data_IF_814658282661
#
_entry.id   IF_814658282661
#
_cell.length_a   1.000
_cell.length_b   1.000
_cell.length_c   1.000
_cell.angle_alpha   90.00
_cell.angle_beta   90.00
_cell.angle_gamma   90.00
#
_symmetry.space_group_name_H-M   'P 1'
#
loop_
_entity.id
_entity.type
_entity.pdbx_description
1 polymer ?
#
# COMPACT_ATOMS: atom_id res chain seq x y z
N UNK A 1 26.23 -1.86 19.38
CA UNK A 1 25.84 -1.41 18.41
C UNK A 1 26.66 -1.61 17.21
N UNK A 2 27.79 -0.78 17.68
CA UNK A 2 28.69 -1.52 16.07
C UNK A 2 28.72 -2.68 15.83
N UNK A 3 28.51 -3.85 16.44
CA UNK A 3 28.24 -5.37 15.73
C UNK A 3 27.13 -5.10 15.70
N UNK A 4 26.34 -4.43 15.96
CA UNK A 4 24.22 -4.67 15.28
C UNK A 4 24.60 -3.50 13.54
N UNK A 5 25.61 -3.40 13.49
CA UNK A 5 26.02 -2.13 11.81
C UNK A 5 25.28 -0.68 11.90
N UNK A 6 24.92 -0.58 13.41
CA UNK A 6 24.01 0.82 13.48
C UNK A 6 25.22 1.91 13.18
N UNK A 7 24.83 2.49 11.47
CA UNK A 7 25.18 3.58 10.83
C UNK A 7 25.24 4.71 11.99
N UNK A 8 24.72 5.38 12.79
CA UNK A 8 24.51 6.09 13.65
C UNK A 8 25.93 6.18 14.61
N UNK A 9 26.08 5.29 15.32
CA UNK A 9 26.79 4.98 16.54
C UNK A 9 28.51 4.59 15.62
N UNK A 10 28.32 3.97 14.34
CA UNK A 10 29.61 4.10 13.56
C UNK A 10 30.07 5.42 13.47
N UNK A 11 28.57 6.04 13.03
CA UNK A 11 29.44 7.90 12.81
C UNK A 11 30.02 8.35 13.88
N UNK A 12 29.40 8.33 15.14
CA UNK A 12 29.82 9.71 16.53
C UNK A 12 30.84 8.28 16.80
N UNK A 13 31.40 7.27 16.61
CA UNK A 13 32.36 6.74 17.14
C UNK A 13 33.73 7.18 15.90
N UNK A 14 33.42 7.17 14.79
CA UNK A 14 34.26 7.91 13.59
C UNK A 14 34.87 9.52 13.72
N UNK A 15 33.80 10.20 14.31
CA UNK A 15 33.69 11.09 15.37
C UNK A 15 34.71 12.02 16.10
N UNK A 16 34.57 11.01 16.86
CA UNK A 16 35.26 11.21 18.88
C UNK A 16 36.87 10.26 18.88
N UNK A 17 37.03 9.35 17.83
CA UNK A 17 37.75 8.70 18.09
C UNK A 17 38.32 8.44 16.21
N UNK A 18 38.73 9.57 15.96
CA UNK A 18 39.29 8.98 14.65
C UNK A 18 40.50 8.74 14.23
N UNK A 19 41.99 8.81 14.65
CA UNK A 19 42.52 7.61 14.62
C UNK A 19 42.53 6.35 14.98
N UNK A 20 41.69 6.01 15.62
CA UNK A 20 41.20 4.55 16.68
C UNK A 20 40.61 3.73 15.82
N UNK A 21 39.51 3.98 14.78
CA UNK A 21 38.74 3.94 14.30
C UNK A 21 38.85 3.09 13.27
N UNK A 22 40.07 2.85 12.80
CA UNK A 22 40.22 1.47 11.69
C UNK A 22 40.38 -0.01 12.36
N UNK A 23 40.96 0.34 13.65
CA UNK A 23 40.94 -0.66 14.49
C UNK A 23 40.33 -1.10 15.30
N UNK A 24 39.02 -0.54 15.49
CA UNK A 24 37.81 -1.13 15.86
C UNK A 24 36.87 -1.34 14.90
N UNK A 25 36.90 -0.57 13.66
CA UNK A 25 36.16 -1.77 12.64
C UNK A 25 37.03 -3.11 12.50
N UNK A 26 37.71 -3.01 12.04
CA UNK A 26 38.11 -4.24 11.80
C UNK A 26 38.62 -5.04 12.81
N UNK A 27 38.25 -5.31 14.47
CA UNK A 27 38.21 -5.80 15.24
C UNK A 27 36.52 -6.34 15.22
N UNK A 28 35.66 -5.21 14.72
CA UNK A 28 34.54 -5.46 14.73
C UNK A 28 34.45 -6.92 13.30
N UNK A 29 34.71 -6.33 12.31
CA UNK A 29 34.33 -7.22 11.35
C UNK A 29 35.33 -8.55 11.49
N UNK A 30 36.35 -9.23 12.23
CA UNK A 30 37.03 -10.15 12.86
C UNK A 30 35.74 -10.67 13.78
N UNK A 31 35.12 -10.16 14.84
CA UNK A 31 34.25 -10.74 15.43
C UNK A 31 33.15 -11.33 14.60
N UNK A 32 32.30 -10.39 13.92
CA UNK A 32 31.88 -10.65 12.70
C UNK A 32 31.90 -11.93 11.90
N UNK A 33 33.19 -12.09 11.48
CA UNK A 33 33.36 -13.03 10.14
C UNK A 33 34.09 -13.94 10.87
N UNK A 34 34.24 -13.99 12.01
CA UNK A 34 34.67 -15.61 12.94
C UNK A 34 33.42 -16.34 13.39
N UNK A 35 32.18 -15.69 13.86
CA UNK A 35 31.39 -16.46 14.52
C UNK A 35 30.18 -17.09 13.51
N UNK A 36 30.08 -16.41 12.52
CA UNK A 36 29.04 -17.48 11.50
C UNK A 36 27.41 -17.24 11.84
N UNK A 37 27.84 -16.41 13.26
CA UNK A 37 26.34 -16.61 13.97
C UNK A 37 25.61 -15.09 13.70
N UNK A 38 24.47 -14.62 13.83
CA UNK A 38 23.85 -13.50 13.56
C UNK A 38 24.44 -13.30 15.29
N UNK A 39 24.98 -12.10 15.20
CA UNK A 39 24.60 -11.21 16.27
C UNK A 39 23.69 -10.37 16.94
N UNK A 40 22.88 -9.95 16.19
CA UNK A 40 22.32 -9.27 16.39
C UNK A 40 21.29 -9.94 16.52
N UNK A 41 21.00 -11.34 16.30
CA UNK A 41 19.77 -12.11 16.75
C UNK A 41 20.19 -12.26 18.67
N UNK A 42 21.35 -12.70 18.51
CA UNK A 42 22.06 -13.17 19.90
C UNK A 42 22.17 -12.06 20.53
N UNK A 43 22.96 -10.90 20.54
CA UNK A 43 22.48 -9.52 21.33
C UNK A 43 20.93 -9.48 22.05
N UNK A 44 20.16 -9.55 20.76
CA UNK A 44 18.32 -9.24 21.00
C UNK A 44 17.88 -10.09 22.33
N UNK A 45 18.54 -11.68 21.76
CA UNK A 45 17.91 -12.46 22.95
C UNK A 45 18.41 -12.31 24.51
N UNK A 46 19.69 -12.16 24.15
CA UNK A 46 20.32 -11.72 25.69
C UNK A 46 19.82 -10.57 26.13
N UNK A 47 19.81 -9.08 25.47
CA UNK A 47 19.11 -8.31 26.27
C UNK A 47 17.67 -8.72 26.88
N UNK A 48 16.83 -9.49 25.87
CA UNK A 48 15.73 -9.72 26.10
C UNK A 48 15.99 -10.21 27.34
N UNK A 49 16.62 -11.47 27.79
CA UNK A 49 17.07 -12.45 28.81
C UNK A 49 17.35 -11.46 30.00
N UNK A 50 18.30 -10.64 29.90
CA UNK A 50 18.21 -10.01 31.16
C UNK A 50 17.01 -9.01 31.66
N UNK A 51 16.98 -8.39 31.10
CA UNK A 51 15.37 -7.39 30.56
C UNK A 51 14.25 -8.65 31.27
N UNK A 52 14.46 -9.48 30.97
CA UNK A 52 13.14 -10.59 31.64
C UNK A 52 13.81 -10.63 33.35
N UNK A 53 15.46 -10.52 33.25
CA UNK A 53 15.69 -11.06 35.09
C UNK A 53 15.62 -9.65 35.94
N UNK A 54 15.66 -8.98 35.36
CA UNK A 54 15.21 -7.72 35.89
C UNK A 54 13.73 -7.31 36.18
N UNK A 55 12.95 -7.83 35.29
CA UNK A 55 11.22 -7.35 35.21
C UNK A 55 10.81 -8.58 36.88
N UNK A 56 11.86 -9.75 36.49
CA UNK A 56 10.93 -11.01 37.25
C UNK A 56 11.16 -10.19 39.15
N UNK A 57 9.80 -10.29 39.79
CA UNK A 57 10.35 -9.85 40.87
C UNK A 57 9.73 -8.36 40.82
N UNK A 58 9.41 -7.46 39.77
CA UNK A 58 9.33 -6.02 40.02
C UNK A 58 7.71 -5.75 39.30
N UNK A 59 7.69 -6.33 38.17
CA UNK A 59 7.08 -6.82 37.13
C UNK A 59 5.46 -8.13 37.96
N UNK A 60 4.29 -7.50 38.60
CA UNK A 60 3.52 -8.68 38.78
C UNK A 60 2.48 -8.82 37.30
N UNK A 61 2.51 -9.24 36.56
CA UNK A 61 1.82 -9.54 35.73
C UNK A 61 0.46 -10.06 36.47
N UNK A 62 -0.50 -9.06 36.75
CA UNK A 62 -2.00 -9.67 37.27
C UNK A 62 -2.27 -10.72 35.82
N UNK A 63 -2.51 -11.95 35.72
CA UNK A 63 -3.01 -12.79 34.72
C UNK A 63 -4.16 -12.26 34.50
N UNK A 64 -4.75 -10.79 33.98
CA UNK A 64 -5.76 -10.36 33.15
C UNK A 64 -6.22 -11.54 32.14
N UNK A 65 -7.04 -12.55 32.50
CA UNK A 65 -7.46 -13.51 31.62
C UNK A 65 -7.13 -13.05 30.08
N UNK A 66 -6.08 -13.07 29.25
CA UNK A 66 -6.47 -13.26 28.10
C UNK A 66 -7.69 -13.66 27.25
N UNK A 67 -9.04 -13.72 27.30
CA UNK A 67 -9.61 -14.26 26.50
C UNK A 67 -9.22 -15.63 25.72
N UNK A 68 -9.42 -16.87 26.17
CA UNK A 68 -9.06 -17.98 25.28
C UNK A 68 -9.54 -18.06 24.06
N UNK A 69 -10.18 -17.49 23.40
CA UNK A 69 -10.79 -17.01 22.31
C UNK A 69 -9.54 -16.63 21.49
N UNK A 70 -9.05 -15.00 21.75
CA UNK A 70 -8.66 -14.59 21.23
C UNK A 70 -7.05 -14.58 21.04
N UNK A 71 -6.62 -15.50 21.97
CA UNK A 71 -5.18 -16.33 21.46
C UNK A 71 -5.65 -17.73 20.68
N UNK A 72 -6.52 -18.12 20.72
CA UNK A 72 -7.27 -19.78 19.83
C UNK A 72 -7.58 -18.57 18.19
N UNK A 73 -7.69 -17.71 18.14
CA UNK A 73 -7.96 -16.86 16.84
C UNK A 73 -6.86 -16.86 16.18
N UNK A 74 -6.00 -15.82 17.03
CA UNK A 74 -3.87 -15.60 16.86
C UNK A 74 -3.54 -17.33 15.91
N UNK A 75 -3.59 -17.97 17.03
CA UNK A 75 -3.05 -19.09 16.53
C UNK A 75 -3.46 -19.97 14.89
N UNK A 76 -4.97 -19.65 14.79
CA UNK A 76 -5.61 -19.92 13.18
C UNK A 76 -5.30 -18.88 12.53
N UNK A 77 -5.17 -17.79 12.35
CA UNK A 77 -4.16 -16.71 11.88
C UNK A 77 -2.77 -16.69 11.13
N UNK A 78 -2.53 -17.43 12.42
CA UNK A 78 -0.56 -17.77 11.68
C UNK A 78 -0.36 -19.22 11.54
N UNK A 79 -1.16 -20.25 11.03
CA UNK A 79 -1.20 -21.69 10.37
C UNK A 79 -1.73 -21.14 9.15
N UNK A 80 -0.64 -21.54 8.12
CA UNK A 80 -0.88 -21.56 7.00
C UNK A 80 -2.38 -22.02 6.31
N UNK A 81 -2.97 -23.30 6.20
CA UNK A 81 -4.27 -23.81 6.65
C UNK A 81 -5.43 -22.90 6.51
N UNK A 82 -5.32 -22.07 7.72
CA UNK A 82 -6.49 -21.86 7.90
C UNK A 82 -6.46 -20.33 8.06
N UNK A 83 -5.47 -19.67 7.90
CA UNK A 83 -4.49 -18.17 7.84
C UNK A 83 -4.58 -17.84 6.34
N UNK A 84 -4.68 -18.66 5.49
CA UNK A 84 -4.86 -18.53 4.18
C UNK A 84 -6.14 -17.84 3.49
N UNK A 85 -7.55 -18.98 4.02
CA UNK A 85 -8.90 -18.87 3.98
C UNK A 85 -9.29 -17.85 4.41
N UNK A 86 -8.43 -17.72 5.33
CA UNK A 86 -8.89 -16.12 6.32
C UNK A 86 -8.52 -15.18 6.04
N UNK A 87 -7.27 -14.97 5.54
CA UNK A 87 -7.11 -13.76 4.70
C UNK A 87 -8.01 -13.63 3.28
N UNK A 88 -8.20 -14.45 2.59
CA UNK A 88 -9.64 -14.55 1.29
C UNK A 88 -10.44 -13.67 2.04
N UNK A 89 -11.54 -14.22 2.77
CA UNK A 89 -12.67 -13.81 3.59
C UNK A 89 -12.60 -12.71 3.89
N UNK A 90 -11.26 -11.82 4.53
CA UNK A 90 -11.17 -10.44 5.07
C UNK A 90 -10.90 -9.64 4.09
N UNK A 91 -10.26 -9.97 2.78
CA UNK A 91 -10.00 -9.51 1.43
C UNK A 91 -11.66 -9.28 0.74
N UNK A 92 -12.02 -10.36 0.89
CA UNK A 92 -12.99 -10.44 -0.18
C UNK A 92 -14.11 -9.39 1.05
N UNK A 93 -14.43 -9.58 1.77
CA UNK A 93 -15.41 -8.64 2.64
C UNK A 93 -14.93 -7.03 2.98
N UNK A 94 -13.72 -7.22 3.35
CA UNK A 94 -13.47 -6.11 3.81
C UNK A 94 -12.75 -5.13 2.51
N UNK A 95 -12.15 -5.65 1.51
CA UNK A 95 -12.14 -4.88 0.51
C UNK A 95 -12.92 -5.07 -1.18
N UNK A 96 -13.36 -6.13 -1.39
CA UNK A 96 -14.23 -6.47 -2.25
C UNK A 96 -15.60 -5.64 -2.10
N UNK A 97 -16.29 -6.36 -0.95
CA UNK A 97 -17.94 -6.00 -0.43
C UNK A 97 -17.56 -4.79 0.44
N UNK A 98 -16.88 -4.16 0.99
CA UNK A 98 -16.84 -3.16 1.91
C UNK A 98 -16.46 -1.80 1.02
N UNK A 99 -15.02 -1.85 0.30
CA UNK A 99 -14.60 -0.89 -0.21
C UNK A 99 -15.30 -0.82 -2.00
N UNK A 100 -15.48 -1.85 -2.47
CA UNK A 100 -15.72 -2.04 -3.75
C UNK A 100 -17.48 -1.85 -3.76
N UNK A 101 -18.23 -2.70 -3.00
CA UNK A 101 -19.78 -2.36 -3.50
C UNK A 101 -20.37 -1.63 -2.69
N UNK A 102 -20.21 -1.18 -1.23
CA UNK A 102 -20.34 0.09 -0.85
C UNK A 102 -19.94 1.20 -1.19
N UNK A 103 -18.80 1.25 -1.00
CA UNK A 103 -17.44 2.32 -1.14
C UNK A 103 -17.97 2.93 -2.55
N UNK A 104 -17.44 1.95 -4.01
CA UNK A 104 -17.59 2.32 -5.03
C UNK A 104 -18.66 2.25 -5.69
N UNK A 105 -19.71 1.53 -5.30
CA UNK A 105 -21.13 1.40 -5.92
C UNK A 105 -21.89 2.11 -5.04
N UNK A 106 -22.26 2.19 -3.94
CA UNK A 106 -23.49 2.93 -3.17
C UNK A 106 -23.37 4.12 -3.18
N UNK A 107 -21.83 4.54 -2.25
CA UNK A 107 -21.39 5.81 -2.19
C UNK A 107 -21.51 6.82 -3.12
N UNK A 108 -20.78 6.54 -3.81
CA UNK A 108 -20.16 7.09 -5.33
C UNK A 108 -21.68 7.35 -6.25
N UNK A 109 -22.24 6.01 -6.56
CA UNK A 109 -23.28 6.44 -7.32
C UNK A 109 -24.55 7.18 -6.54
N UNK A 110 -24.24 7.40 -5.75
CA UNK A 110 -24.96 8.66 -4.85
C UNK A 110 -24.59 9.63 -4.92
N UNK A 111 -23.26 10.10 -4.97
CA UNK A 111 -22.65 11.46 -4.90
C UNK A 111 -22.26 11.60 -6.07
N UNK A 112 -22.03 10.68 -7.24
CA UNK A 112 -22.16 11.35 -8.50
C UNK A 112 -22.98 10.96 -9.50
N UNK A 113 -24.20 10.53 -9.71
CA UNK A 113 -25.38 10.53 -10.01
C UNK A 113 -26.30 11.60 -9.42
N UNK A 114 -26.60 11.32 -8.00
CA UNK A 114 -27.82 12.18 -7.19
C UNK A 114 -26.97 13.87 -7.10
N UNK A 115 -26.04 13.98 -6.65
CA UNK A 115 -26.14 15.11 -6.07
C UNK A 115 -24.92 16.27 -6.86
N UNK A 116 -23.92 15.27 -7.89
CA UNK A 116 -23.17 16.22 -9.21
C UNK A 116 -24.12 15.56 -10.53
N UNK A 117 -24.43 15.00 -10.66
CA UNK A 117 -25.33 15.02 -12.22
C UNK A 117 -26.89 15.61 -11.90
N UNK A 118 -27.49 15.51 -11.27
CA UNK A 118 -28.51 16.03 -11.15
C UNK A 118 -29.01 17.47 -10.27
N UNK A 119 -28.06 17.89 -9.53
CA UNK A 119 -27.99 18.78 -8.90
C UNK A 119 -26.59 20.04 -9.34
N UNK A 120 -25.54 19.39 -8.97
CA UNK A 120 -24.60 20.65 -8.98
C UNK A 120 -24.08 21.05 -10.42
N UNK A 121 -23.97 19.66 -11.25
CA UNK A 121 -23.41 20.37 -12.48
C UNK A 121 -24.51 21.48 -13.32
N UNK A 122 -26.04 20.81 -13.13
CA UNK A 122 -26.58 22.10 -13.65
C UNK A 122 -26.89 23.06 -13.13
N UNK A 123 -26.21 23.49 -11.91
CA UNK A 123 -26.64 24.45 -11.36
C UNK A 123 -24.96 25.45 -11.82
N UNK A 124 -24.12 24.73 -11.57
CA UNK A 124 -22.51 25.30 -12.19
C UNK A 124 -22.29 25.70 -13.37
N UNK A 125 -22.75 24.64 -14.15
CA UNK A 125 -22.93 24.87 -16.13
C UNK A 125 -23.78 26.05 -16.17
N UNK A 126 -24.92 26.39 -15.25
CA UNK A 126 -26.16 27.62 -15.62
C UNK A 126 -25.68 28.95 -15.53
N UNK A 127 -24.73 28.76 -13.81
CA UNK A 127 -23.97 30.09 -13.32
C UNK A 127 -23.05 30.46 -14.47
N UNK A 128 -22.09 29.63 -15.16
CA UNK A 128 -20.94 29.57 -16.06
C UNK A 128 -21.87 30.45 -17.00
N UNK A 129 -22.25 29.82 -17.59
CA UNK A 129 -22.79 30.24 -18.54
C UNK A 129 -23.86 31.65 -18.90
N UNK A 130 -24.18 31.87 -17.91
CA UNK A 130 -25.18 33.31 -17.24
C UNK A 130 -24.00 34.19 -17.16
N UNK A 131 -22.66 34.43 -16.37
CA UNK A 131 -21.85 35.11 -16.13
C UNK A 131 -20.80 35.37 -16.91
N UNK A 132 -20.08 34.25 -17.51
CA UNK A 132 -18.83 34.23 -18.54
C UNK A 132 -19.26 34.22 -19.68
N UNK A 133 -18.80 35.91 -20.53
CA UNK A 133 -19.34 35.42 -21.40
C UNK A 133 -18.29 35.04 -22.92
N UNK A 134 -16.89 34.26 -22.11
CA UNK A 134 -16.04 34.26 -22.96
C UNK A 134 -15.90 32.29 -22.95
N UNK A 135 -16.46 32.03 -24.00
CA UNK A 135 -16.60 30.60 -24.28
C UNK A 135 -15.70 29.68 -24.29
N UNK A 136 -14.03 30.08 -24.52
CA UNK A 136 -12.93 29.06 -24.04
C UNK A 136 -12.73 29.04 -22.36
N UNK A 137 -13.45 29.91 -22.16
CA UNK A 137 -13.17 30.03 -20.05
C UNK A 137 -14.48 29.49 -19.77
N UNK A 138 -15.67 29.27 -20.15
CA UNK A 138 -16.91 28.48 -19.71
C UNK A 138 -16.16 26.52 -20.13
N UNK A 139 -15.45 26.50 -21.59
CA UNK A 139 -15.12 25.32 -21.62
C UNK A 139 -14.09 24.73 -20.85
N UNK A 140 -13.08 25.74 -20.41
CA UNK A 140 -12.17 25.37 -19.37
C UNK A 140 -12.63 25.18 -17.94
N UNK A 141 -14.06 25.49 -17.60
CA UNK A 141 -14.46 25.03 -16.26
C UNK A 141 -15.59 24.42 -16.13
N UNK A 142 -16.30 23.91 -17.34
CA UNK A 142 -17.77 23.24 -17.46
C UNK A 142 -17.62 22.84 -18.58
N UNK A 143 -16.53 22.44 -19.33
CA UNK A 143 -16.63 21.51 -20.60
C UNK A 143 -16.83 20.27 -20.20
N UNK A 144 -16.46 19.24 -21.25
CA UNK A 144 -16.67 18.20 -21.48
C UNK A 144 -15.05 17.89 -20.19
N UNK A 145 -13.75 18.14 -20.38
CA UNK A 145 -12.83 18.18 -19.62
C UNK A 145 -12.58 19.38 -18.80
N UNK A 146 -13.64 19.76 -18.23
CA UNK A 146 -13.68 20.87 -17.25
C UNK A 146 -12.92 21.36 -16.22
N UNK A 147 -12.49 21.93 -15.35
CA UNK A 147 -11.83 21.86 -14.20
C UNK A 147 -13.10 21.60 -13.07
N UNK A 148 -14.06 21.55 -13.31
CA UNK A 148 -15.71 21.66 -12.47
C UNK A 148 -15.33 20.54 -12.64
N UNK A 149 -16.33 19.52 -14.19
CA UNK A 149 -17.25 18.66 -14.52
C UNK A 149 -16.36 17.40 -14.31
N UNK A 150 -15.06 17.78 -14.33
CA UNK A 150 -13.99 16.42 -14.68
C UNK A 150 -13.20 16.58 -13.41
N UNK A 151 -12.07 17.73 -13.21
CA UNK A 151 -11.29 17.33 -12.45
C UNK A 151 -11.91 17.41 -10.69
N UNK A 152 -12.92 18.38 -10.30
CA UNK A 152 -13.75 18.33 -8.99
C UNK A 152 -14.91 17.49 -8.46
N UNK A 153 -15.32 16.78 -9.84
CA UNK A 153 -16.51 15.78 -9.38
C UNK A 153 -15.48 14.57 -9.37
N UNK A 154 -14.36 13.96 -10.66
CA UNK A 154 -13.80 12.74 -9.98
C UNK A 154 -12.96 12.81 -8.61
N UNK A 155 -12.29 14.24 -8.37
CA UNK A 155 -11.92 14.12 -7.24
C UNK A 155 -12.77 13.92 -5.83
N UNK A 156 -14.05 14.35 -5.74
CA UNK A 156 -14.55 14.57 -4.43
C UNK A 156 -15.69 13.44 -4.57
N UNK A 157 -16.12 12.94 -5.88
CA UNK A 157 -17.56 12.44 -5.86
C UNK A 157 -16.77 10.83 -6.21
N UNK A 158 -15.71 10.72 -7.03
CA UNK A 158 -15.68 8.91 -7.36
C UNK A 158 -14.39 8.82 -6.08
N UNK A 159 -13.59 9.68 -6.22
CA UNK A 159 -12.14 9.30 -5.69
C UNK A 159 -12.36 9.33 -3.91
N UNK A 160 -12.84 10.14 -3.69
CA UNK A 160 -12.98 10.57 -1.88
C UNK A 160 -13.33 9.60 -0.96
N UNK A 161 -14.88 9.27 -1.50
CA UNK A 161 -15.71 8.00 -0.90
C UNK A 161 -14.34 6.68 -1.24
N UNK A 162 -14.30 6.38 -2.32
CA UNK A 162 -13.74 4.76 -2.16
C UNK A 162 -12.43 4.64 -1.45
N UNK A 163 -11.39 6.37 -1.65
CA UNK A 163 -10.48 6.12 -0.85
C UNK A 163 -10.77 6.43 0.76
N UNK A 164 -12.11 6.77 1.04
CA UNK A 164 -12.28 6.89 2.68
C UNK A 164 -12.77 5.47 3.14
N UNK A 165 -13.53 4.92 2.51
CA UNK A 165 -13.92 3.24 2.51
C UNK A 165 -12.93 2.38 2.43
N UNK A 166 -11.63 3.00 2.04
CA UNK A 166 -10.19 1.97 2.06
C UNK A 166 -9.51 2.15 3.32
N UNK A 167 -9.62 3.26 3.60
CA UNK A 167 -8.72 3.79 4.92
C UNK A 167 -9.29 3.26 6.24
N UNK A 168 -10.71 3.45 6.12
CA UNK A 168 -11.42 2.75 7.00
C UNK A 168 -11.21 0.88 7.15
N UNK A 169 -11.45 0.61 6.28
CA UNK A 169 -10.90 -0.84 6.61
C UNK A 169 -9.67 -1.27 6.78
N UNK A 170 -9.02 -0.78 5.80
CA UNK A 170 -7.72 -0.97 6.05
C UNK A 170 -7.05 -0.31 7.90
N UNK A 171 -7.56 1.03 8.42
CA UNK A 171 -7.26 0.75 9.49
C UNK A 171 -8.16 -0.28 11.21
N UNK A 172 -9.02 -0.37 10.61
CA UNK A 172 -9.72 -1.35 11.63
C UNK A 172 -8.87 -2.77 11.09
N UNK A 173 -8.24 -3.35 9.98
CA UNK A 173 -7.35 -4.22 10.21
C UNK A 173 -6.43 -3.80 10.75
N UNK A 174 -5.58 -2.87 10.69
CA UNK A 174 -4.36 -2.84 11.34
C UNK A 174 -4.38 -2.51 13.05
N UNK A 175 -5.20 -1.83 13.14
CA UNK A 175 -6.21 -1.52 14.83
C UNK A 175 -5.88 -3.04 15.53
N UNK A 176 -6.94 -3.72 14.68
CA UNK A 176 -7.21 -5.57 15.48
C UNK A 176 -5.35 -6.13 15.73
N UNK A 177 -5.06 -5.56 15.25
CA UNK A 177 -3.47 -6.62 15.33
C UNK A 177 -3.27 -7.59 14.24
N UNK A 178 -4.46 -7.40 13.27
CA UNK A 178 -4.07 -8.51 12.37
C UNK A 178 -2.91 -8.62 11.52
N UNK A 179 -1.84 -7.61 10.72
CA UNK A 179 -1.14 -7.24 10.30
C UNK A 179 -0.14 -7.85 10.86
N UNK A 180 0.75 -8.40 11.79
CA UNK A 180 1.73 -8.87 12.37
C UNK A 180 1.63 -10.23 11.52
N UNK A 181 0.62 -10.81 12.47
CA UNK A 181 0.30 -12.10 11.95
C UNK A 181 0.41 -12.30 10.35
N UNK A 182 -0.59 -11.71 9.69
CA UNK A 182 -0.29 -11.91 8.22
C UNK A 182 1.29 -11.92 7.66
N UNK A 183 2.26 -10.92 8.58
CA UNK A 183 3.44 -11.47 8.26
C UNK A 183 4.03 -12.42 8.34
N UNK A 184 3.96 -12.71 9.82
CA UNK A 184 4.03 -14.10 10.14
C UNK A 184 3.82 -15.28 8.89
N UNK A 185 2.57 -15.22 8.82
CA UNK A 185 2.16 -16.00 7.83
C UNK A 185 2.81 -16.55 6.04
N UNK A 186 2.97 -14.98 5.65
CA UNK A 186 4.02 -14.94 4.39
C UNK A 186 5.33 -14.97 4.27
N UNK A 187 5.95 -14.60 5.76
CA UNK A 187 7.26 -14.30 5.84
C UNK A 187 8.27 -15.17 5.02
N UNK A 188 7.60 -16.66 4.80
CA UNK A 188 8.25 -18.26 3.98
C UNK A 188 8.50 -17.70 2.37
N UNK A 189 7.51 -17.27 2.03
CA UNK A 189 7.26 -16.86 0.60
C UNK A 189 7.86 -15.83 -0.05
N UNK A 190 8.28 -14.62 0.93
CA UNK A 190 8.54 -13.46 0.79
C UNK A 190 10.38 -13.57 1.15
N UNK A 191 10.49 -14.32 1.86
CA UNK A 191 12.11 -14.56 2.02
C UNK A 191 12.69 -14.87 0.59
N UNK A 192 11.95 -16.08 -0.15
CA UNK A 192 12.49 -16.45 -1.59
C UNK A 192 12.71 -15.31 -2.20
N UNK A 193 11.69 -14.61 -2.45
CA UNK A 193 11.99 -13.23 -3.51
C UNK A 193 12.68 -12.06 -2.83
N UNK A 194 13.57 -11.97 -1.78
CA UNK A 194 14.32 -11.42 -1.30
C UNK A 194 13.43 -10.06 -0.64
N UNK A 195 12.22 -10.20 -0.19
CA UNK A 195 11.50 -9.65 0.81
C UNK A 195 11.40 -10.81 2.35
N UNK A 196 11.32 -9.51 3.57
CA UNK A 196 10.56 -9.69 4.53
C UNK A 196 9.05 -9.92 4.93
N UNK A 197 9.12 -10.49 5.99
CA UNK A 197 7.06 -10.21 6.86
C UNK A 197 7.12 -9.43 6.26
N UNK A 198 7.50 -7.92 6.85
CA UNK A 198 6.43 -6.50 6.77
C UNK A 198 6.34 -6.40 5.09
N UNK A 199 7.13 -6.55 4.70
CA UNK A 199 6.89 -6.43 3.10
C UNK A 199 5.23 -6.68 3.05
N UNK A 200 4.33 -7.49 3.46
CA UNK A 200 3.02 -7.92 3.14
C UNK A 200 2.09 -6.79 3.61
N UNK A 201 2.82 -5.87 4.18
CA UNK A 201 1.98 -4.15 4.63
C UNK A 201 1.96 -3.47 3.49
N UNK A 202 3.07 -3.23 2.70
CA UNK A 202 2.78 -2.70 1.36
C UNK A 202 2.08 -3.18 -0.04
N UNK A 203 2.26 -4.47 0.27
CA UNK A 203 1.72 -5.67 -1.49
C UNK A 203 -0.07 -5.42 -0.85
N UNK A 204 -0.24 -5.80 0.27
CA UNK A 204 -1.84 -5.47 0.69
C UNK A 204 -2.33 -4.25 0.41
N UNK A 205 -1.53 -2.87 0.95
CA UNK A 205 -2.53 -1.60 0.56
C UNK A 205 -2.62 -1.93 -0.90
N UNK A 206 -1.17 -1.79 -1.35
CA UNK A 206 -1.64 -2.09 -3.10
C UNK A 206 -2.51 -2.53 -4.13
N UNK A 207 -3.53 -3.10 -3.17
CA UNK A 207 -4.47 -3.78 -4.02
C UNK A 207 -5.65 -3.13 -3.39
N UNK A 208 -5.50 -1.49 -2.84
CA UNK A 208 -6.37 -0.95 -2.64
C UNK A 208 -5.56 0.73 -3.25
N UNK A 209 -4.65 0.78 -2.90
CA UNK A 209 -3.86 2.14 -3.51
C UNK A 209 -2.49 2.20 -3.85
N UNK A 210 -1.99 2.35 -4.91
CA UNK A 210 -0.56 1.73 -5.42
C UNK A 210 0.33 2.84 -5.03
N UNK A 211 -0.34 4.55 -4.63
CA UNK A 211 0.45 5.43 -4.37
C UNK A 211 0.67 5.27 -2.76
N UNK A 212 -0.10 5.01 -1.57
CA UNK A 212 0.12 4.92 -0.76
C UNK A 212 1.02 3.57 -0.25
N UNK A 213 0.98 2.41 -0.99
CA UNK A 213 1.38 1.23 -0.79
C UNK A 213 3.02 1.48 -0.95
N UNK A 214 3.54 2.25 -2.39
CA UNK A 214 4.59 3.00 -2.53
C UNK A 214 5.67 3.62 -1.57
N UNK A 215 4.39 4.37 -0.53
CA UNK A 215 4.73 5.55 0.31
C UNK A 215 5.17 4.41 1.69
N UNK A 216 4.76 3.67 1.47
CA UNK A 216 4.90 2.85 2.68
C UNK A 216 5.69 1.81 2.32
N UNK A 217 6.93 1.62 1.76
CA UNK A 217 7.63 1.16 1.76
C UNK A 217 8.60 1.49 1.81
N UNK A 218 8.61 2.42 1.97
CA UNK A 218 9.75 3.38 3.13
C UNK A 218 10.32 3.10 4.61
N UNK A 219 9.10 2.55 5.38
CA UNK A 219 9.23 1.74 6.57
C UNK A 219 10.16 -0.10 6.60
N UNK A 220 10.06 -0.44 5.07
CA UNK A 220 11.35 -1.50 4.99
C UNK A 220 12.69 -1.35 5.26
N UNK A 221 12.90 -1.77 5.96
CA UNK A 221 14.84 -2.11 6.72
C UNK A 221 15.77 -1.39 5.42
N UNK A 222 15.63 -2.35 4.34
CA UNK A 222 16.67 -2.20 3.52
C UNK A 222 16.60 -1.97 2.51
N UNK A 223 16.89 -0.88 1.57
CA UNK A 223 17.17 -0.17 0.25
C UNK A 223 16.54 -1.23 -1.06
N UNK A 224 17.32 -2.42 -0.68
CA UNK A 224 17.41 -3.42 -1.49
C UNK A 224 15.21 -4.12 -1.58
N UNK A 225 14.88 -4.26 -0.14
CA UNK A 225 13.68 -4.28 0.00
C UNK A 225 12.72 -3.27 -0.82
N UNK A 226 12.97 -2.38 -0.18
CA UNK A 226 11.85 -0.87 -0.76
C UNK A 226 12.33 -0.90 -2.73
N UNK A 227 12.78 -1.17 -3.09
CA UNK A 227 13.15 -1.35 -4.82
C UNK A 227 12.48 -2.59 -5.03
N UNK A 228 12.72 -3.90 -4.34
CA UNK A 228 12.03 -4.95 -4.94
C UNK A 228 10.39 -4.68 -4.58
N UNK A 229 9.84 -4.41 -3.67
CA UNK A 229 8.41 -4.01 -3.27
C UNK A 229 8.02 -2.80 -3.89
N UNK A 230 8.69 -2.34 -4.50
CA UNK A 230 8.17 -1.28 -5.24
C UNK A 230 7.57 -1.53 -6.80
N UNK A 231 8.92 -2.37 -7.28
CA UNK A 231 8.86 -3.11 -8.45
C UNK A 231 7.87 -4.08 -8.47
N UNK A 232 7.98 -4.80 -7.45
CA UNK A 232 6.42 -5.63 -7.58
C UNK A 232 4.97 -4.91 -7.41
N UNK A 233 5.17 -3.87 -6.53
CA UNK A 233 3.75 -2.90 -6.45
C UNK A 233 3.85 -2.71 -7.79
N UNK A 234 4.19 -1.85 -9.08
CA UNK A 234 4.10 -1.61 -10.17
C UNK A 234 4.21 -2.90 -11.06
N UNK A 235 4.42 -3.31 -10.98
CA UNK A 235 4.25 -4.88 -12.07
C UNK A 235 3.18 -5.87 -11.93
N UNK A 236 2.81 -6.10 -10.46
CA UNK A 236 2.42 -6.94 -10.29
C UNK A 236 0.94 -7.21 -9.73
N UNK A 237 1.07 -5.81 -8.59
CA UNK A 237 -0.20 -5.80 -7.63
C UNK A 237 -1.46 -4.72 -8.04
N UNK A 238 -2.30 -4.83 -8.83
CA UNK A 238 -3.36 -3.81 -9.38
C UNK A 238 -4.10 -3.30 -8.28
N UNK A 239 -4.25 -1.90 -7.95
CA UNK A 239 -5.20 -1.27 -7.41
C UNK A 239 -6.82 -1.34 -7.67
N UNK A 240 -7.37 -0.98 -6.90
CA UNK A 240 -8.56 -1.27 -6.50
C UNK A 240 -9.96 -0.64 -7.72
N UNK A 241 -9.14 0.40 -8.41
CA UNK A 241 -9.54 0.53 -9.52
C UNK A 241 -9.62 0.53 -10.95
N UNK A 242 -7.95 -0.93 -10.76
CA UNK A 242 -7.77 -1.26 -12.22
C UNK A 242 -8.40 -2.31 -11.90
N UNK A 243 -8.53 -3.39 -10.72
CA UNK A 243 -9.31 -4.22 -10.60
C UNK A 243 -10.95 -4.47 -10.80
N UNK A 244 -11.32 -3.06 -10.72
CA UNK A 244 -12.67 -2.91 -11.14
C UNK A 244 -13.08 -2.81 -13.09
N UNK A 245 -12.08 -2.31 -13.41
CA UNK A 245 -12.17 -2.06 -14.75
C UNK A 245 -11.52 -3.89 -15.28
N UNK A 246 -10.78 -4.49 -14.69
CA UNK A 246 -10.44 -5.89 -15.59
C UNK A 246 -11.82 -6.99 -15.02
N UNK A 247 -11.91 -6.46 -13.97
CA UNK A 247 -13.56 -7.22 -12.93
C UNK A 247 -14.46 -7.47 -14.39
N UNK A 248 -14.35 -6.00 -14.65
CA UNK A 248 -16.12 -5.25 -15.69
C UNK A 248 -15.68 -6.41 -16.75
N UNK A 249 -14.45 -5.94 -17.44
CA UNK A 249 -14.08 -6.29 -18.96
C UNK A 249 -13.81 -8.23 -19.04
N UNK A 250 -13.41 -8.55 -18.19
CA UNK A 250 -13.27 -9.94 -18.13
C UNK A 250 -14.70 -10.49 -17.64
N UNK A 251 -15.71 -10.06 -17.29
CA UNK A 251 -16.99 -10.93 -16.65
C UNK A 251 -17.50 -11.50 -17.63
N UNK A 252 -17.44 -11.37 -18.85
CA UNK A 252 -18.41 -11.79 -19.63
C UNK A 252 -17.26 -13.15 -20.40
N UNK A 253 -16.19 -13.44 -19.79
CA UNK A 253 -15.38 -14.31 -20.22
C UNK A 253 -15.32 -15.74 -19.71
N UNK A 254 -15.45 -16.62 -19.73
CA UNK A 254 -15.66 -17.87 -18.36
C UNK A 254 -14.21 -18.05 -19.19
N UNK A 255 -13.08 -18.14 -17.46
CA UNK A 255 -11.71 -18.47 -17.12
C UNK A 255 -11.26 -17.45 -17.41
N UNK A 256 -11.41 -16.39 -18.29
CA UNK A 256 -10.35 -15.11 -18.38
C UNK A 256 -9.65 -14.46 -17.36
N UNK A 257 -10.66 -14.30 -15.84
CA UNK A 257 -9.97 -13.81 -14.81
C UNK A 257 -8.81 -14.98 -14.14
N UNK A 258 -9.34 -16.38 -14.34
CA UNK A 258 -8.12 -17.19 -13.47
C UNK A 258 -7.29 -17.27 -14.77
N UNK A 259 -7.16 -16.72 -15.68
CA UNK A 259 -5.62 -17.13 -16.23
C UNK A 259 -5.09 -15.60 -16.07
N UNK A 260 -5.79 -14.44 -16.42
CA UNK A 260 -5.26 -13.15 -15.48
C UNK A 260 -4.41 -13.39 -14.41
N UNK A 261 -5.15 -14.43 -13.45
CA UNK A 261 -4.37 -13.79 -12.00
C UNK A 261 -3.29 -14.94 -12.08
N UNK A 262 -3.35 -15.89 -12.99
CA UNK A 262 -2.45 -16.99 -13.09
C UNK A 262 -1.32 -16.22 -13.86
N UNK A 263 -0.93 -15.43 -14.26
CA UNK A 263 -0.20 -14.49 -14.98
C UNK A 263 0.39 -13.50 -14.26
N UNK A 264 -0.44 -12.28 -13.26
CA UNK A 264 0.17 -11.79 -12.41
C UNK A 264 0.77 -12.31 -11.61
N UNK A 265 0.62 -13.71 -10.67
CA UNK A 265 1.27 -14.15 -9.90
C UNK A 265 2.25 -15.05 -10.16
N UNK A 266 2.06 -15.16 -11.76
CA UNK A 266 3.35 -15.75 -12.11
C UNK A 266 4.65 -14.79 -12.73
N UNK A 267 3.84 -13.41 -13.19
CA UNK A 267 4.97 -12.15 -13.24
C UNK A 267 5.37 -12.02 -11.78
N UNK A 268 4.49 -11.81 -10.49
CA UNK A 268 5.19 -11.58 -9.49
C UNK A 268 6.06 -12.83 -8.76
N UNK A 269 6.14 -13.87 -8.57
CA UNK A 269 7.03 -14.71 -8.56
C UNK A 269 8.33 -14.81 -9.38
N UNK A 270 8.43 -14.23 -10.63
CA UNK A 270 9.62 -14.41 -11.27
C UNK A 270 10.43 -12.91 -11.25
N UNK A 271 9.58 -12.36 -11.39
CA UNK A 271 10.10 -10.69 -11.63
C UNK A 271 10.84 -10.88 -9.73
N UNK A 272 10.32 -10.88 -9.10
CA UNK A 272 10.98 -11.19 -7.39
C UNK A 272 11.98 -12.11 -7.08
N UNK A 273 11.60 -13.21 -7.91
CA UNK A 273 12.95 -14.24 -7.76
C UNK A 273 13.83 -13.58 -8.63
N UNK A 274 14.02 -12.71 -10.19
CA UNK A 274 14.76 -12.73 -10.49
C UNK A 274 15.58 -11.52 -9.97
N UNK A 275 14.54 -10.28 -9.52
CA UNK A 275 15.11 -9.30 -8.61
C UNK A 275 15.55 -9.34 -7.31
N UNK A 276 15.55 -10.30 -6.77
CA UNK A 276 16.20 -11.23 -5.70
C UNK A 276 17.34 -11.52 -5.76
N UNK A 277 17.70 -12.05 -7.14
CA UNK A 277 18.76 -12.93 -7.66
C UNK A 277 20.00 -11.70 -7.94
N UNK A 278 19.37 -10.49 -8.66
CA UNK A 278 20.05 -9.86 -8.98
C UNK A 278 21.08 -8.30 -8.40
N UNK A 279 19.97 -8.25 -7.58
CA UNK A 279 19.93 -7.09 -6.64
C UNK A 279 20.87 -7.54 -5.32
N UNK A 280 22.24 -6.90 -5.51
CA UNK A 280 23.18 -6.85 -3.87
C UNK A 280 22.54 -6.51 -2.56
N UNK A 281 22.83 -7.43 -2.33
CA UNK A 281 22.47 -6.91 -0.43
C UNK A 281 22.47 -7.98 0.69
N UNK A 282 22.61 -7.71 1.88
CA UNK A 282 21.90 -9.16 2.60
C UNK A 282 20.72 -9.64 2.40
N UNK A 283 20.38 -10.51 2.97
CA UNK A 283 19.27 -11.48 3.23
C UNK A 283 18.82 -10.90 3.93
N UNK A 284 17.22 -10.19 4.07
CA UNK A 284 16.19 -9.42 5.25
C UNK A 284 16.37 -10.68 5.99
N UNK A 285 16.33 -9.83 7.36
CA UNK A 285 16.10 -10.67 8.81
C UNK A 285 14.96 -10.07 9.07
N UNK A 286 14.16 -10.94 9.72
CA UNK A 286 12.34 -10.96 9.93
C UNK A 286 12.27 -11.04 11.73
N UNK A 287 11.80 -9.46 11.96
CA UNK A 287 11.77 -9.66 13.97
C UNK A 287 10.79 -9.21 14.43
N UNK A 288 9.27 -9.56 14.16
CA UNK A 288 8.58 -9.11 14.56
C UNK A 288 7.50 -9.05 16.42
N UNK A 289 7.44 -8.25 16.72
CA UNK A 289 6.70 -8.38 18.14
C UNK A 289 5.20 -8.57 17.95
N UNK A 290 4.74 -9.80 18.52
CA UNK A 290 3.00 -9.76 17.88
C UNK A 290 2.52 -9.03 18.97
N UNK A 291 1.39 -8.26 18.82
CA UNK A 291 0.80 -7.39 19.91
C UNK A 291 -0.74 -8.64 19.70
N UNK A 292 -1.20 -8.53 21.09
CA UNK A 292 -2.41 -9.17 21.32
C UNK A 292 -3.17 -8.63 20.41
N UNK A 293 -4.12 -9.71 19.68
CA UNK A 293 -5.62 -9.27 19.19
C UNK A 293 -6.46 -8.32 20.25
N UNK A 294 -7.31 -7.23 19.46
CA UNK A 294 -8.10 -6.30 20.14
C UNK A 294 -8.97 -5.90 19.44
N UNK A 295 -10.45 -5.80 19.85
CA UNK A 295 -11.32 -5.27 18.97
C UNK A 295 -10.76 -3.98 18.76
N UNK A 296 -10.86 -3.27 17.51
CA UNK A 296 -10.49 -2.14 16.74
C UNK A 296 -11.36 -0.97 17.77
N UNK A 297 -10.75 0.08 18.18
CA UNK A 297 -11.22 1.23 18.24
C UNK A 297 -11.87 2.66 17.53
N UNK A 298 -13.06 2.45 17.32
CA UNK A 298 -13.61 3.57 16.38
C UNK A 298 -13.10 4.70 16.62
N UNK A 299 -12.69 5.12 17.79
CA UNK A 299 -11.78 6.44 17.61
C UNK A 299 -10.80 6.99 17.09
N UNK A 300 -9.49 5.83 17.37
CA UNK A 300 -8.59 5.75 16.52
C UNK A 300 -8.71 5.40 15.12
N UNK A 301 -9.62 4.53 14.68
CA UNK A 301 -10.08 4.02 13.28
C UNK A 301 -10.09 5.68 12.47
N UNK A 302 -11.01 6.36 13.56
CA UNK A 302 -11.93 7.79 12.76
C UNK A 302 -10.86 8.66 12.28
N UNK A 303 -9.63 8.82 13.63
CA UNK A 303 -8.45 9.62 13.61
C UNK A 303 -7.78 9.31 12.52
N UNK A 304 -7.51 7.93 12.40
CA UNK A 304 -6.10 7.33 11.40
C UNK A 304 -7.10 7.74 9.95
N UNK A 305 -8.42 7.49 9.50
CA UNK A 305 -9.17 7.17 8.41
C UNK A 305 -8.74 9.25 7.75
N UNK A 306 -9.27 9.87 8.88
CA UNK A 306 -9.40 11.40 8.69
C UNK A 306 -7.75 12.14 8.62
N UNK A 307 -7.22 11.58 9.42
CA UNK A 307 -5.68 12.33 9.20
C UNK A 307 -4.98 11.61 7.25
N UNK A 308 -5.34 10.76 6.97
CA UNK A 308 -4.77 10.12 5.95
C UNK A 308 -5.84 10.52 4.37
N UNK A 309 -7.10 10.83 4.68
CA UNK A 309 -8.13 11.62 4.02
C UNK A 309 -7.67 12.99 3.75
N UNK A 310 -7.34 13.40 4.67
CA UNK A 310 -6.77 14.97 4.88
C UNK A 310 -5.65 15.16 3.74
N UNK A 311 -4.71 14.13 4.30
CA UNK A 311 -3.35 14.41 3.35
C UNK A 311 -3.29 13.77 2.05
N UNK A 312 -3.82 12.79 1.74
CA UNK A 312 -4.35 12.51 0.04
C UNK A 312 -5.39 13.37 -0.31
N UNK A 313 -5.98 14.00 0.33
CA UNK A 313 -6.78 15.43 -0.58
C UNK A 313 -5.84 16.46 -0.64
N UNK A 314 -5.28 16.83 -0.38
CA UNK A 314 -4.09 18.08 -0.27
C UNK A 314 -2.99 17.27 -1.18
N UNK A 315 -2.98 16.53 -1.51
CA UNK A 315 -1.97 15.93 -2.26
C UNK A 315 -2.22 15.49 -3.62
N UNK A 316 -3.64 14.79 -3.73
CA UNK A 316 -4.01 14.66 -4.99
C UNK A 316 -5.06 15.68 -5.78
N UNK A 317 -5.80 16.07 -5.00
CA UNK A 317 -6.61 17.08 -5.46
C UNK A 317 -5.93 18.46 -6.68
N UNK A 318 -4.99 18.49 -6.43
CA UNK A 318 -4.38 19.56 -7.28
C UNK A 318 -4.19 18.69 -8.73
N UNK A 319 -3.17 17.69 -8.66
CA UNK A 319 -2.70 16.80 -9.60
C UNK A 319 -4.51 16.35 -10.43
N UNK A 320 -5.73 16.25 -9.84
CA UNK A 320 -6.73 16.31 -10.98
C UNK A 320 -7.01 17.82 -11.23
N UNK A 321 -6.73 18.69 -10.47
CA UNK A 321 -6.97 20.20 -11.40
C UNK A 321 -5.95 20.38 -12.90
N UNK A 322 -4.58 19.44 -12.27
CA UNK A 322 -3.32 19.93 -13.20
C UNK A 322 -4.20 18.70 -14.62
N UNK A 323 -4.32 17.58 -14.06
CA UNK A 323 -5.00 16.66 -15.11
C UNK A 323 -6.12 17.34 -15.93
N UNK A 324 -7.03 18.02 -15.80
CA UNK A 324 -8.45 18.43 -16.25
C UNK A 324 -7.49 19.84 -16.93
N UNK A 325 -6.85 20.21 -16.83
CA UNK A 325 -6.32 21.62 -17.65
C UNK A 325 -5.27 20.81 -19.05
N UNK A 326 -4.98 20.12 -18.41
CA UNK A 326 -4.11 19.46 -19.54
C UNK A 326 -4.77 18.65 -20.79
N UNK A 327 -5.52 18.04 -20.10
CA UNK A 327 -6.80 17.05 -21.04
C UNK A 327 -7.28 18.31 -22.27
N UNK A 328 -8.06 19.37 -21.38
CA UNK A 328 -8.58 20.72 -22.10
C UNK A 328 -8.03 20.88 -23.15
N UNK A 329 -6.35 21.53 -22.63
CA UNK A 329 -5.25 21.60 -23.27
C UNK A 329 -5.15 21.19 -24.47
N UNK A 330 -4.97 19.86 -24.45
CA UNK A 330 -5.18 18.73 -25.31
C UNK A 330 -5.72 18.32 -26.22
N UNK A 331 -7.31 18.67 -26.24
CA UNK A 331 -8.41 18.82 -26.93
C UNK A 331 -8.57 19.97 -27.72
N UNK A 332 -8.26 21.10 -27.44
CA UNK A 332 -8.26 22.11 -27.81
C UNK A 332 -7.07 22.47 -28.89
N UNK A 333 -5.58 22.04 -28.66
CA UNK A 333 -4.34 22.06 -29.56
C UNK A 333 -4.36 20.81 -30.84
N UNK A 334 -5.48 20.24 -30.73
CA UNK A 334 -5.68 18.89 -31.39
C UNK A 334 -4.91 17.70 -30.90
N UNK A 335 -3.61 17.54 -30.09
CA UNK A 335 -2.97 16.50 -29.92
C UNK A 335 -3.75 15.57 -29.25
N UNK A 336 -4.76 15.52 -28.45
CA UNK A 336 -5.57 14.56 -27.87
C UNK A 336 -5.99 13.44 -29.20
N UNK A 337 -6.33 14.51 -30.25
CA UNK A 337 -6.68 13.14 -31.32
C UNK A 337 -5.67 12.67 -32.50
N UNK A 338 -4.81 13.46 -32.24
CA UNK A 338 -3.57 12.97 -33.09
C UNK A 338 -2.76 11.77 -32.48
N UNK A 339 -2.86 12.02 -30.79
CA UNK A 339 -2.39 10.55 -29.95
C UNK A 339 -2.85 9.78 -30.11
N UNK A 340 -4.41 9.60 -30.44
CA UNK A 340 -5.77 8.46 -30.19
C UNK A 340 -5.27 7.67 -31.73
N UNK A 341 -5.21 9.20 -32.97
CA UNK A 341 -4.97 8.29 -33.90
C UNK A 341 -3.61 7.89 -34.27
N UNK A 342 -2.73 7.84 -33.85
CA UNK A 342 -1.72 7.54 -34.01
C UNK A 342 -0.75 6.46 -33.28
N UNK A 343 -2.18 6.30 -31.92
CA UNK A 343 -1.54 4.78 -31.14
C UNK A 343 -2.46 3.61 -31.61
N UNK A 344 -3.74 3.99 -32.39
CA UNK A 344 -5.12 3.57 -32.66
C UNK A 344 -4.24 2.17 -33.53
N UNK A 345 -3.40 2.57 -34.79
CA UNK A 345 -3.17 0.92 -35.68
C UNK A 345 -2.62 0.26 -34.36
N UNK A 346 -1.16 0.44 -33.64
CA UNK A 346 -0.47 -0.37 -32.60
C UNK A 346 -1.61 -0.90 -31.80
N UNK A 347 -2.38 -0.22 -31.53
CA UNK A 347 -3.39 -0.70 -30.47
C UNK A 347 -4.41 -2.27 -31.09
N UNK A 348 -4.75 -1.53 -32.78
CA UNK A 348 -5.58 -2.44 -33.20
C UNK A 348 -4.55 -3.73 -33.76
N UNK A 349 -3.39 -3.49 -33.68
CA UNK A 349 -2.05 -4.65 -34.56
C UNK A 349 -2.43 -5.62 -33.37
N UNK A 350 -1.61 -5.38 -31.86
CA UNK A 350 -1.95 -6.02 -30.61
C UNK A 350 -3.44 -6.70 -30.10
N UNK A 351 -4.82 -6.20 -30.77
CA UNK A 351 -6.08 -6.73 -30.54
C UNK A 351 -6.23 -8.02 -31.62
N UNK A 352 -5.32 -8.28 -32.69
CA UNK A 352 -5.73 -9.49 -33.60
C UNK A 352 -4.57 -10.22 -33.65
N UNK A 353 -3.81 -9.99 -32.49
CA UNK A 353 -3.12 -11.35 -32.10
C UNK A 353 -3.85 -12.12 -31.09
#
# INVERSE_FOLDING_TARGET
MLLQRDEEIAQRVRDREADAYASVENAVNDIVFARRVDLHLRISLERKRICKGLLDGVVTQQEGGRPAFAERFSRWTMNPWTGVPLLLIVLYFGLYQFVGGFGAGTIVDFLEGTIFEEHLNPLVIGWCEHYIPWSWLNELLVGEYGLFTLGVRYAVAIILPIVGTFFIAFAVIEDSGYFPRLAMLVDRIFKKIGLNGRAVIPMVLGFGCDTMATVVTRTLESTRERVIATLLLALAIPCSAQMGVILGLLSGVPGALLVWLGTLVGIFLVVGLLAAKVMPGERPMFYMEIPPMRLPQMQNVLVKTLTRMQWYFLEIFPLFMIASVLLWAGKLSGALAWLVDALNPVMLSLIHI
#
